data_IF_760540486171
#
_entry.id   IF_760540486171
#
_cell.length_a   1.000
_cell.length_b   1.000
_cell.length_c   1.000
_cell.angle_alpha   90.00
_cell.angle_beta   90.00
_cell.angle_gamma   90.00
#
_symmetry.space_group_name_H-M   'P 1'
#
loop_
_entity.id
_entity.type
_entity.pdbx_description
1 polymer ?
#
# COMPACT_ATOMS: atom_id res chain seq x y z
N UNK A 1 -12.40 -21.16 16.25
CA UNK A 1 -11.05 -21.22 16.67
C UNK A 1 -10.38 -19.57 16.58
N UNK A 2 -10.03 -19.10 17.77
CA UNK A 2 -9.53 -17.87 17.12
C UNK A 2 -7.87 -18.10 17.00
N UNK A 3 -7.50 -17.44 16.07
CA UNK A 3 -5.66 -17.81 15.11
C UNK A 3 -5.14 -16.97 16.16
N UNK A 4 -4.42 -17.93 16.19
CA UNK A 4 -2.76 -17.13 16.85
C UNK A 4 -2.74 -15.64 17.18
N UNK A 5 -2.46 -14.66 17.83
CA UNK A 5 -1.56 -13.59 17.37
C UNK A 5 -0.93 -13.79 16.54
N UNK A 6 -0.47 -12.44 15.61
CA UNK A 6 0.31 -13.19 14.43
C UNK A 6 1.68 -11.59 14.60
N UNK A 7 2.90 -11.67 13.99
CA UNK A 7 4.13 -10.57 14.82
C UNK A 7 3.70 -9.52 13.28
N UNK A 8 3.35 -7.85 13.08
CA UNK A 8 3.54 -7.84 11.96
C UNK A 8 5.05 -6.52 12.35
N UNK A 9 6.24 -6.94 11.65
CA UNK A 9 7.75 -6.30 11.65
C UNK A 9 7.86 -5.15 11.36
N UNK A 10 8.03 -3.75 11.93
CA UNK A 10 7.94 -3.00 11.04
C UNK A 10 9.46 -1.79 11.51
N UNK A 11 9.49 -0.49 11.23
CA UNK A 11 10.54 0.03 11.42
C UNK A 11 10.13 0.63 12.72
N UNK A 12 11.34 0.96 13.71
CA UNK A 12 11.70 1.14 14.82
C UNK A 12 11.12 2.93 14.98
N UNK A 13 11.60 3.52 14.04
CA UNK A 13 11.56 5.18 13.95
C UNK A 13 11.47 5.26 12.88
N UNK A 14 10.96 6.69 12.22
CA UNK A 14 11.20 7.27 11.08
C UNK A 14 11.07 8.41 11.47
N UNK A 15 11.70 9.14 10.38
CA UNK A 15 11.41 10.38 9.92
C UNK A 15 9.89 11.15 9.97
N UNK A 16 9.66 12.29 10.31
CA UNK A 16 8.29 12.96 9.99
C UNK A 16 7.85 11.99 8.89
N UNK A 17 8.81 12.79 8.11
CA UNK A 17 7.68 12.82 6.26
C UNK A 17 7.41 11.79 5.57
N UNK A 18 8.27 9.98 5.93
CA UNK A 18 7.48 8.99 5.60
C UNK A 18 6.73 8.17 6.69
N UNK A 19 6.43 9.12 7.35
CA UNK A 19 5.61 8.17 8.82
C UNK A 19 4.03 8.38 8.37
N UNK A 20 3.61 7.81 8.44
CA UNK A 20 1.99 7.33 8.20
C UNK A 20 2.13 6.39 6.09
N UNK A 21 3.13 6.83 5.23
CA UNK A 21 2.97 6.13 3.84
C UNK A 21 4.11 4.65 4.15
N UNK A 22 4.64 4.05 5.40
CA UNK A 22 5.30 3.32 5.12
C UNK A 22 4.41 1.96 4.96
N UNK A 23 4.49 1.42 4.49
CA UNK A 23 3.87 0.21 3.99
C UNK A 23 2.96 -0.69 4.46
N UNK A 24 4.17 -0.78 6.14
CA UNK A 24 3.12 -1.65 6.82
C UNK A 24 1.58 -0.95 7.65
N UNK A 25 1.55 -0.38 7.06
CA UNK A 25 -0.21 0.17 7.72
C UNK A 25 -1.36 -0.73 6.27
N UNK A 26 -0.67 -1.38 5.73
CA UNK A 26 -1.19 -2.30 4.59
C UNK A 26 -1.64 -3.40 5.58
N UNK A 27 -0.56 -3.70 6.18
CA UNK A 27 -0.84 -5.13 7.10
C UNK A 27 -1.28 -5.32 8.20
N UNK A 28 -1.18 -4.07 8.84
CA UNK A 28 -2.23 -3.78 10.27
C UNK A 28 -3.53 -3.42 9.82
N UNK A 29 -3.63 -2.16 8.78
CA UNK A 29 -5.48 -2.03 8.22
C UNK A 29 -5.87 -3.33 8.30
N UNK A 30 -5.39 -4.31 7.21
CA UNK A 30 -5.80 -5.69 6.97
C UNK A 30 -6.34 -6.49 7.89
N UNK A 31 -4.54 -6.44 9.01
CA UNK A 31 -5.12 -7.43 10.55
C UNK A 31 -6.27 -6.37 11.24
N UNK A 32 -6.64 -5.34 11.46
CA UNK A 32 -8.06 -5.04 12.37
C UNK A 32 -9.55 -5.11 11.31
N UNK A 33 -9.49 -4.64 9.97
CA UNK A 33 -10.60 -5.43 9.30
C UNK A 33 -10.77 -7.08 9.10
N UNK A 34 -10.08 -7.85 9.79
CA UNK A 34 -9.77 -9.30 9.34
C UNK A 34 -10.26 -9.75 10.25
N UNK A 35 -10.33 -8.53 11.46
CA UNK A 35 -10.32 -9.17 13.11
C UNK A 35 -9.50 -10.04 13.48
N UNK A 36 -8.28 -9.58 13.26
CA UNK A 36 -6.80 -10.81 13.23
C UNK A 36 -6.29 -10.21 14.43
N UNK A 37 -5.89 -10.10 15.65
CA UNK A 37 -5.03 -10.03 16.58
C UNK A 37 -3.67 -10.09 16.33
N UNK A 38 -2.31 -8.74 16.41
CA UNK A 38 -1.07 -8.65 16.45
C UNK A 38 -0.33 -8.65 17.56
N UNK A 39 0.76 -8.62 17.50
CA UNK A 39 1.91 -7.79 17.80
C UNK A 39 2.66 -6.94 17.18
N UNK A 40 3.11 -5.91 17.26
CA UNK A 40 4.29 -5.28 16.47
C UNK A 40 5.59 -5.52 17.02
N UNK A 41 6.81 -5.86 16.64
CA UNK A 41 7.87 -5.80 16.31
C UNK A 41 8.95 -4.93 15.39
N UNK A 42 9.16 -4.50 15.63
CA UNK A 42 10.00 -3.35 15.35
C UNK A 42 11.82 -3.96 14.74
N UNK A 43 12.31 -3.30 13.65
CA UNK A 43 13.76 -3.54 13.61
C UNK A 43 14.25 -1.69 13.19
N UNK A 44 15.75 -1.33 13.26
CA UNK A 44 16.24 -0.50 12.91
C UNK A 44 16.10 -0.02 11.21
N UNK A 45 15.49 1.16 10.72
CA UNK A 45 16.08 1.53 9.55
C UNK A 45 17.16 1.40 8.93
N UNK A 46 18.15 2.00 9.71
CA UNK A 46 19.80 1.29 9.84
C UNK A 46 20.83 1.72 10.76
N UNK A 47 21.89 0.86 10.44
CA UNK A 47 22.11 -0.15 9.96
C UNK A 47 20.90 -0.84 9.63
N UNK A 48 20.74 -2.13 8.16
CA UNK A 48 20.21 -2.89 8.22
C UNK A 48 21.36 -4.31 8.78
N UNK A 49 20.62 -5.06 9.21
CA UNK A 49 21.08 -6.38 10.05
C UNK A 49 21.21 -7.53 9.05
N UNK A 50 21.89 -8.55 9.44
CA UNK A 50 22.08 -9.88 8.70
C UNK A 50 21.10 -10.64 9.12
N UNK A 51 20.41 -10.59 9.95
CA UNK A 51 19.05 -11.54 10.05
C UNK A 51 17.89 -10.52 9.59
N UNK A 52 17.84 -9.16 9.54
CA UNK A 52 16.72 -8.90 8.59
C UNK A 52 16.61 -9.36 7.27
N UNK A 53 18.19 -9.37 6.23
CA UNK A 53 18.51 -9.79 4.87
C UNK A 53 17.57 -10.95 4.59
N UNK A 54 17.72 -12.18 5.98
CA UNK A 54 17.70 -13.51 6.06
C UNK A 54 16.54 -13.79 5.95
N UNK A 55 15.30 -13.14 6.25
CA UNK A 55 14.09 -12.61 6.05
C UNK A 55 13.19 -12.28 5.27
N UNK A 56 13.80 -11.00 4.65
CA UNK A 56 13.28 -9.99 3.73
C UNK A 56 14.76 -9.80 2.84
N UNK A 57 14.75 -10.67 1.41
CA UNK A 57 16.00 -10.58 1.09
C UNK A 57 16.06 -8.15 0.42
N UNK A 58 14.98 -7.78 0.20
CA UNK A 58 15.05 -6.72 -0.12
C UNK A 58 15.22 -5.34 0.75
N UNK A 59 15.58 -5.95 2.30
CA UNK A 59 15.73 -5.09 3.23
C UNK A 59 14.52 -4.43 3.58
N UNK A 60 13.15 -4.43 3.30
CA UNK A 60 12.47 -4.13 3.38
C UNK A 60 11.64 -4.16 4.46
N UNK A 61 9.99 -3.40 5.37
CA UNK A 61 9.33 -3.74 5.78
C UNK A 61 8.19 -3.41 4.88
N UNK A 62 6.75 -4.08 5.58
CA UNK A 62 6.87 -5.16 6.49
C UNK A 62 6.85 -6.78 6.42
N UNK A 63 7.03 -7.31 7.19
CA UNK A 63 7.39 -8.67 7.55
C UNK A 63 5.91 -9.26 8.22
N UNK A 64 5.30 -10.59 8.31
CA UNK A 64 4.44 -10.99 8.86
C UNK A 64 5.06 -12.45 9.15
N UNK A 65 5.09 -12.41 10.50
CA UNK A 65 5.01 -14.16 10.72
C UNK A 65 3.58 -14.65 11.62
N UNK A 66 3.45 -15.61 11.39
CA UNK A 66 2.51 -16.21 11.61
C UNK A 66 3.01 -18.02 12.02
N UNK A 67 2.80 -18.30 12.81
CA UNK A 67 3.47 -19.30 13.51
C UNK A 67 4.94 -19.66 12.71
N UNK A 68 5.01 -20.77 12.31
CA UNK A 68 6.33 -21.01 11.31
C UNK A 68 6.36 -20.65 9.94
N UNK A 69 5.32 -19.84 9.56
CA UNK A 69 5.13 -19.22 8.60
C UNK A 69 5.74 -17.53 8.20
N UNK A 70 6.91 -17.04 7.36
CA UNK A 70 7.12 -15.49 7.57
C UNK A 70 6.93 -15.46 6.32
N UNK A 71 6.41 -14.40 6.27
CA UNK A 71 5.78 -13.60 4.57
C UNK A 71 6.37 -12.24 4.68
N UNK A 72 7.13 -11.87 3.39
CA UNK A 72 7.14 -10.54 3.07
C UNK A 72 6.14 -10.20 1.71
N UNK A 73 6.40 -8.94 1.21
CA UNK A 73 4.90 -8.05 0.56
C UNK A 73 4.11 -8.22 0.80
N UNK A 74 3.80 -6.96 0.71
CA UNK A 74 2.74 -6.08 1.60
C UNK A 74 1.04 -6.77 0.97
N UNK A 75 1.35 -6.53 -0.52
CA UNK A 75 0.05 -7.60 -1.15
C UNK A 75 -0.04 -9.21 -0.47
N UNK A 76 1.24 -9.86 -0.36
CA UNK A 76 0.99 -11.43 0.21
C UNK A 76 0.57 -11.07 1.45
N UNK A 77 0.91 -10.16 2.08
CA UNK A 77 0.70 -10.22 3.78
C UNK A 77 -0.66 -9.93 3.74
N UNK A 78 -1.17 -8.53 2.81
CA UNK A 78 -2.67 -8.80 3.22
C UNK A 78 -3.86 -9.82 2.87
N UNK A 79 -3.37 -10.75 2.09
CA UNK A 79 -3.80 -12.00 1.18
C UNK A 79 -4.18 -12.74 2.18
N UNK A 80 -2.72 -12.67 2.83
CA UNK A 80 -3.20 -13.92 3.50
C UNK A 80 -3.76 -13.91 4.92
N UNK A 81 -3.97 -12.11 5.47
CA UNK A 81 -4.92 -12.13 6.98
C UNK A 81 -5.89 -11.94 6.06
N UNK A 82 -6.58 -11.61 5.10
CA UNK A 82 -7.85 -11.81 4.34
C UNK A 82 -8.49 -13.30 4.07
N UNK A 83 -7.15 -14.27 4.15
CA UNK A 83 -8.03 -15.38 3.59
C UNK A 83 -9.05 -16.13 4.81
N UNK A 84 -10.20 -16.41 4.80
CA UNK A 84 -11.39 -17.05 5.08
C UNK A 84 -12.27 -15.56 5.86
N UNK A 85 -12.18 -14.36 5.56
CA UNK A 85 -12.79 -13.22 5.88
C UNK A 85 -14.08 -12.94 5.03
N UNK A 86 -14.81 -12.01 4.74
CA UNK A 86 -15.32 -10.84 4.23
C UNK A 86 -14.98 -10.32 2.76
N UNK A 87 -13.18 -10.20 3.52
CA UNK A 87 -12.32 -9.08 2.89
C UNK A 87 -12.15 -10.11 1.53
N UNK A 88 -11.44 -11.35 1.00
CA UNK A 88 -11.52 -12.38 0.30
C UNK A 88 -12.49 -13.29 0.00
N UNK A 89 -13.90 -13.12 0.08
CA UNK A 89 -14.36 -14.37 -0.51
C UNK A 89 -14.43 -15.10 -1.37
N UNK A 90 -14.45 -16.32 -1.44
CA UNK A 90 -14.38 -17.06 -2.51
C UNK A 90 -14.89 -17.16 -3.79
N UNK A 91 -15.83 -16.79 -3.91
CA UNK A 91 -16.63 -16.75 -5.30
C UNK A 91 -16.33 -15.52 -6.04
N UNK A 92 -15.42 -14.50 -5.39
CA UNK A 92 -14.64 -13.10 -5.93
C UNK A 92 -13.08 -13.42 -5.68
N UNK A 93 -12.70 -14.10 -4.97
CA UNK A 93 -11.43 -14.50 -5.00
C UNK A 93 -10.32 -13.91 -6.09
N UNK A 94 -10.65 -14.23 -7.39
CA UNK A 94 -9.93 -13.95 -8.59
C UNK A 94 -10.17 -12.71 -8.70
N UNK A 95 -11.32 -12.10 -8.93
CA UNK A 95 -11.33 -10.95 -8.91
C UNK A 95 -10.56 -9.31 -8.17
N UNK A 96 -10.79 -10.15 -6.91
CA UNK A 96 -10.38 -9.19 -5.97
C UNK A 96 -8.55 -9.61 -6.23
N UNK A 97 -8.08 -10.43 -5.76
CA UNK A 97 -6.81 -10.80 -5.90
C UNK A 97 -6.52 -10.17 -7.34
N UNK A 98 -7.15 -10.19 -8.55
CA UNK A 98 -6.71 -9.17 -9.67
C UNK A 98 -6.15 -7.39 -9.83
N UNK A 99 -7.24 -6.91 -9.00
CA UNK A 99 -7.26 -5.82 -8.19
C UNK A 99 -6.14 -5.06 -7.33
N UNK A 100 -5.97 -6.40 -6.69
CA UNK A 100 -4.94 -6.05 -5.81
C UNK A 100 -3.68 -6.23 -6.38
N UNK A 101 -3.07 -6.83 -7.29
CA UNK A 101 -2.19 -7.14 -8.12
C UNK A 101 -2.15 -5.59 -9.03
N UNK A 102 -3.49 -5.64 -9.35
CA UNK A 102 -3.18 -4.26 -10.32
C UNK A 102 -2.92 -2.87 -9.64
N UNK A 103 -3.54 -2.70 -8.15
CA UNK A 103 -3.19 -1.57 -7.17
C UNK A 103 -1.50 -1.63 -7.19
N UNK A 104 -0.66 -2.76 -7.24
CA UNK A 104 0.82 -2.67 -6.65
C UNK A 104 1.46 -2.48 -7.62
N UNK A 105 1.34 -3.14 -9.32
CA UNK A 105 2.16 -3.47 -10.22
C UNK A 105 1.49 -2.44 -11.04
N UNK A 106 0.94 -1.95 -11.36
CA UNK A 106 0.33 -1.02 -12.58
C UNK A 106 -0.47 0.28 -11.73
N UNK A 107 -1.09 0.65 -10.81
CA UNK A 107 -1.30 1.81 -10.28
C UNK A 107 -0.08 2.04 -9.37
N UNK A 108 0.71 1.44 -8.61
CA UNK A 108 1.75 2.02 -7.34
C UNK A 108 3.14 2.19 -8.74
N UNK A 109 3.42 1.22 -9.54
CA UNK A 109 4.12 1.48 -10.49
C UNK A 109 4.43 2.69 -10.97
N UNK A 110 3.37 3.04 -11.66
CA UNK A 110 3.50 4.28 -12.03
C UNK A 110 3.12 5.79 -11.03
N UNK A 111 2.22 5.70 -10.07
CA UNK A 111 2.03 7.00 -9.39
C UNK A 111 3.29 6.68 -8.53
N UNK A 112 4.21 5.62 -7.83
CA UNK A 112 5.28 5.77 -7.22
C UNK A 112 6.62 6.43 -7.80
N UNK A 113 6.77 5.93 -9.28
CA UNK A 113 7.92 6.22 -9.79
C UNK A 113 7.42 7.70 -9.86
N UNK A 114 6.63 8.51 -10.44
CA UNK A 114 6.34 9.85 -10.31
C UNK A 114 6.32 10.64 -8.89
N UNK A 115 5.92 10.23 -7.58
CA UNK A 115 6.34 10.16 -6.44
C UNK A 115 7.62 10.42 -5.81
N UNK A 116 8.38 9.30 -6.56
CA UNK A 116 9.65 9.12 -5.88
C UNK A 116 10.87 10.54 -6.75
N UNK A 117 10.56 10.68 -8.41
CA UNK A 117 11.00 12.03 -8.62
C UNK A 117 10.84 13.13 -7.91
N UNK A 118 8.98 13.26 -7.47
CA UNK A 118 9.01 14.59 -6.71
C UNK A 118 9.77 15.04 -5.35
N UNK A 119 10.04 13.66 -4.80
CA UNK A 119 10.58 13.48 -3.64
C UNK A 119 12.48 13.83 -3.88
N UNK A 120 12.72 13.51 -4.81
CA UNK A 120 14.09 13.49 -5.09
C UNK A 120 14.52 15.28 -5.47
N UNK A 121 13.56 15.98 -6.11
CA UNK A 121 12.91 17.59 -6.40
C UNK A 121 13.17 18.29 -4.89
N UNK A 122 12.62 17.45 -3.69
CA UNK A 122 12.36 18.40 -2.65
C UNK A 122 13.34 18.04 -1.96
N UNK A 123 14.11 16.73 -1.59
CA UNK A 123 14.86 16.22 -0.53
C UNK A 123 15.79 15.43 -1.55
N UNK A 124 17.19 16.36 -2.41
CA UNK A 124 17.87 15.06 -2.68
C UNK A 124 18.70 14.85 -2.25
N UNK A 125 19.12 14.99 -0.99
CA UNK A 125 20.18 14.46 0.23
C UNK A 125 19.14 13.28 0.36
N UNK A 126 18.41 12.89 0.81
CA UNK A 126 17.95 11.56 0.89
C UNK A 126 17.98 11.15 -0.57
N UNK A 127 16.92 11.07 -1.29
CA UNK A 127 15.99 10.33 -2.70
C UNK A 127 17.30 10.68 -3.82
N UNK A 128 18.13 11.31 -3.46
CA UNK A 128 19.33 11.71 -5.01
C UNK A 128 19.23 12.70 -5.74
N UNK A 129 19.83 12.81 -6.24
CA UNK A 129 19.62 13.89 -7.68
C UNK A 129 18.32 14.45 -8.59
N UNK A 130 17.62 15.47 -8.86
CA UNK A 130 16.46 15.52 -9.42
C UNK A 130 16.63 14.65 -10.90
N UNK A 131 15.43 14.52 -11.39
CA UNK A 131 15.05 13.97 -12.40
C UNK A 131 15.71 14.94 -13.34
N UNK A 132 15.72 15.06 -14.81
CA UNK A 132 15.42 15.95 -15.77
C UNK A 132 13.84 16.29 -15.90
N UNK A 133 13.62 17.76 -16.41
CA UNK A 133 12.37 17.88 -16.79
C UNK A 133 11.14 16.92 -17.46
N UNK A 134 12.13 16.63 -18.67
CA UNK A 134 11.23 15.71 -19.77
C UNK A 134 10.88 14.49 -19.13
N UNK A 135 11.68 13.58 -18.20
CA UNK A 135 11.68 12.51 -17.60
C UNK A 135 10.53 12.03 -16.50
N UNK A 136 10.59 13.74 -16.11
CA UNK A 136 9.28 14.25 -14.45
C UNK A 136 8.19 13.60 -15.55
N UNK A 137 7.88 14.84 -16.29
CA UNK A 137 6.94 14.76 -17.03
C UNK A 137 6.28 13.89 -17.89
N UNK A 138 7.18 13.01 -18.26
CA UNK A 138 6.62 11.52 -18.52
C UNK A 138 6.17 10.66 -17.68
N UNK A 139 6.74 10.92 -16.93
CA UNK A 139 6.51 10.00 -15.54
C UNK A 139 4.95 10.19 -15.26
N UNK A 140 4.60 11.81 -14.88
CA UNK A 140 3.77 12.56 -15.00
C UNK A 140 2.54 11.93 -15.96
N UNK A 141 2.50 11.73 -17.05
CA UNK A 141 1.93 11.36 -17.82
C UNK A 141 1.32 9.98 -17.86
N UNK A 142 2.06 9.17 -17.60
CA UNK A 142 2.01 7.73 -16.97
C UNK A 142 1.38 7.50 -15.85
N UNK A 143 1.27 8.32 -14.90
CA UNK A 143 0.63 8.28 -13.88
C UNK A 143 -0.72 9.08 -13.87
N UNK A 144 -0.71 9.77 -14.75
CA UNK A 144 -2.55 10.61 -14.59
C UNK A 144 -3.44 9.96 -15.76
N UNK A 145 -2.69 8.92 -16.73
CA UNK A 145 -3.39 7.60 -17.45
C UNK A 145 -4.05 6.87 -16.49
N UNK A 146 -3.11 6.44 -15.54
CA UNK A 146 -3.53 5.53 -14.56
C UNK A 146 -4.83 5.56 -14.02
N UNK A 147 -4.53 7.10 -13.74
CA UNK A 147 -5.79 7.98 -12.49
C UNK A 147 -7.02 8.12 -13.11
N UNK A 148 -7.02 8.22 -14.81
CA UNK A 148 -8.10 8.43 -15.55
C UNK A 148 -8.55 7.20 -15.70
N UNK A 149 -8.25 6.48 -16.28
CA UNK A 149 -8.64 5.05 -16.12
C UNK A 149 -9.20 4.63 -15.18
N UNK A 150 -8.80 4.69 -13.72
CA UNK A 150 -9.81 4.42 -12.69
C UNK A 150 -10.80 5.25 -11.97
N UNK A 151 -10.77 6.47 -12.70
CA UNK A 151 -11.57 7.55 -12.41
C UNK A 151 -12.69 7.14 -13.13
N UNK A 152 -12.55 7.19 -14.38
CA UNK A 152 -14.30 6.62 -15.30
C UNK A 152 -14.66 5.03 -14.68
N UNK A 153 -13.69 3.98 -13.79
CA UNK A 153 -13.83 2.46 -13.85
C UNK A 153 -14.81 2.74 -12.62
N UNK A 154 -14.50 3.58 -11.23
CA UNK A 154 -14.79 4.33 -9.94
C UNK A 154 -16.02 5.20 -9.77
N UNK A 155 -16.73 5.78 -10.87
CA UNK A 155 -18.00 6.26 -11.32
C UNK A 155 -18.97 5.38 -10.73
N UNK A 156 -19.51 6.05 -9.79
CA UNK A 156 -20.74 4.96 -9.29
C UNK A 156 -20.44 3.93 -8.84
N UNK A 157 -19.51 3.80 -8.65
CA UNK A 157 -18.75 2.46 -7.36
C UNK A 157 -18.21 3.09 -6.36
N UNK A 158 -18.38 2.68 -4.67
CA UNK A 158 -18.09 3.11 -3.64
C UNK A 158 -16.88 1.82 -3.53
N UNK A 159 -16.42 0.64 -3.86
CA UNK A 159 -15.85 -0.01 -4.23
C UNK A 159 -14.88 -0.83 -5.35
N UNK A 160 -13.69 -0.91 -5.27
CA UNK A 160 -12.84 -1.30 -6.39
C UNK A 160 -13.48 -2.60 -6.93
N UNK A 161 -13.99 -3.91 -6.10
CA UNK A 161 -14.43 -4.79 -6.52
C UNK A 161 -15.67 -5.39 -5.78
N UNK A 162 -16.93 -4.41 -6.05
CA UNK A 162 -18.26 -4.22 -5.33
C UNK A 162 -18.49 -3.81 -3.90
N UNK A 163 -18.07 -5.06 -2.76
CA UNK A 163 -18.12 -4.64 -1.46
C UNK A 163 -16.24 -4.55 -0.62
N UNK A 164 -16.32 -3.82 -0.14
CA UNK A 164 -15.16 -3.10 0.48
C UNK A 164 -14.12 -4.69 0.69
N UNK A 165 -13.08 -4.63 -0.09
CA UNK A 165 -11.94 -5.98 0.15
C UNK A 165 -10.89 -5.62 0.61
N UNK A 166 -9.84 -6.78 0.00
CA UNK A 166 -8.41 -6.65 0.60
C UNK A 166 -7.34 -6.00 -1.07
N UNK A 167 -8.46 -6.01 -1.42
CA UNK A 167 -7.76 -4.92 -3.12
C UNK A 167 -8.20 -3.35 -2.83
N UNK A 168 -9.27 -3.18 -2.11
CA UNK A 168 -9.41 -1.73 -1.31
C UNK A 168 -8.33 -0.89 -0.21
N UNK A 169 -7.85 -1.85 0.62
CA UNK A 169 -6.63 -1.59 0.99
C UNK A 169 -5.84 -1.30 0.64
N UNK A 170 -5.28 -1.97 -0.51
CA UNK A 170 -3.94 -1.86 -0.94
C UNK A 170 -4.30 -0.59 -2.02
N UNK A 171 -5.27 -0.48 -2.73
CA UNK A 171 -5.40 0.37 -3.94
C UNK A 171 -5.70 1.80 -3.24
N UNK A 172 -6.36 1.94 -2.00
CA UNK A 172 -6.59 3.31 -1.37
C UNK A 172 -5.21 3.59 -0.71
N UNK A 173 -4.62 2.64 -0.36
CA UNK A 173 -3.21 3.10 0.23
C UNK A 173 -2.07 4.18 -1.04
N UNK A 174 -2.25 3.10 -1.91
CA UNK A 174 -1.91 3.43 -3.26
C UNK A 174 -1.87 5.31 -3.51
N UNK A 175 -3.49 5.34 -3.46
CA UNK A 175 -3.29 6.32 -3.93
C UNK A 175 -3.53 7.52 -2.97
N UNK A 176 -3.21 7.06 -1.39
CA UNK A 176 -2.95 8.11 -0.46
C UNK A 176 -1.71 9.14 -1.02
N UNK A 177 -0.78 8.52 -1.83
CA UNK A 177 0.33 9.06 -1.95
C UNK A 177 -0.09 10.08 -2.77
N UNK A 178 -0.39 9.92 -4.17
CA UNK A 178 -0.74 10.78 -5.60
C UNK A 178 -1.84 11.95 -4.69
N UNK A 179 -2.44 11.94 -3.94
CA UNK A 179 -3.44 12.25 -2.89
C UNK A 179 -2.72 13.09 -2.21
N UNK A 180 -1.97 13.18 -0.85
CA UNK A 180 -1.08 13.88 -0.16
C UNK A 180 0.12 15.22 -1.52
N UNK A 181 -0.44 14.76 -2.55
CA UNK A 181 0.75 15.66 -3.46
C UNK A 181 -0.39 16.38 -4.08
N UNK A 182 -1.55 16.53 -3.73
CA UNK A 182 -1.95 17.11 -5.30
C UNK A 182 -2.42 16.48 -6.05
N UNK A 183 -2.41 15.18 -6.36
CA UNK A 183 -2.22 15.12 -7.46
C UNK A 183 -3.72 14.33 -7.71
N UNK A 184 -4.81 14.12 -7.16
CA UNK A 184 -5.68 13.99 -7.57
C UNK A 184 -6.87 15.02 -8.00
N UNK A 185 -6.66 16.11 -7.78
CA UNK A 185 -7.11 17.47 -7.81
C UNK A 185 -8.26 17.18 -8.97
N UNK A 186 -8.06 16.60 -10.22
CA UNK A 186 -8.85 16.15 -11.22
C UNK A 186 -10.06 15.09 -11.19
N UNK A 187 -9.84 14.20 -10.17
CA UNK A 187 -9.88 12.84 -10.28
C UNK A 187 -11.16 12.97 -8.79
N UNK A 188 -12.74 13.52 -8.69
CA UNK A 188 -13.35 13.43 -7.50
C UNK A 188 -13.61 11.98 -7.19
N UNK A 189 -14.33 11.21 -8.33
CA UNK A 189 -13.82 9.73 -7.94
C UNK A 189 -13.55 9.44 -6.61
N UNK A 190 -11.93 9.27 -7.21
CA UNK A 190 -11.02 9.02 -6.86
C UNK A 190 -10.02 9.54 -5.59
N UNK A 191 -10.96 10.69 -5.09
CA UNK A 191 -11.02 11.43 -3.54
C UNK A 191 -11.79 10.82 -2.79
N UNK A 192 -12.88 10.72 -2.95
CA UNK A 192 -13.84 10.18 -2.26
C UNK A 192 -14.05 8.78 -1.96
N UNK A 193 -13.12 7.96 -3.23
CA UNK A 193 -12.86 7.05 -2.43
C UNK A 193 -12.17 6.80 -1.65
N UNK A 194 -10.80 7.27 -1.46
CA UNK A 194 -9.73 7.86 -0.65
C UNK A 194 -9.78 7.72 0.71
N UNK A 195 -11.05 8.82 0.68
CA UNK A 195 -11.57 9.61 1.82
C UNK A 195 -12.53 8.17 2.47
N UNK A 196 -13.49 8.14 1.82
CA UNK A 196 -14.18 6.73 2.01
C UNK A 196 -13.62 5.59 3.52
N UNK A 197 -12.21 5.09 1.93
CA UNK A 197 -11.78 4.23 2.74
C UNK A 197 -10.77 4.45 3.58
N UNK A 198 -10.38 5.64 4.07
CA UNK A 198 -9.50 5.81 5.37
C UNK A 198 -10.17 6.46 6.20
N UNK A 199 -11.73 6.86 6.35
CA UNK A 199 -12.82 6.69 7.14
C UNK A 199 -12.97 5.60 7.96
N UNK A 200 -12.58 4.51 6.90
CA UNK A 200 -13.31 3.42 7.93
C UNK A 200 -12.58 3.31 9.41
N UNK A 201 -13.40 2.41 9.94
CA UNK A 201 -12.70 2.79 12.30
C UNK A 201 -11.52 2.23 12.25
N UNK A 202 -10.83 1.01 10.86
CA UNK A 202 -9.94 0.31 11.17
C UNK A 202 -8.92 0.65 10.53
N UNK A 203 -8.87 2.16 9.16
CA UNK A 203 -7.92 2.81 9.40
C UNK A 203 -6.86 3.47 10.45
#
# INVERSE_FOLDING_TARGET
>A
MSRDPVTIVTYEWLPEFPRGFVRDIRARWAAEEAGVAYAVETLPVMPKSVAHRQIQPFEQVPILRDGDLTLFESGAIVLHLAEGTPLLPEARRAEITQWLIAALNSVEGATGRWALMQMAERHPAIFGPPSPPEVVEHARQGMVARLDALERLMQGRDWIAGDFSAADILLADVLRVPAAMEALAGHPALTAYVARATARPAF
#
